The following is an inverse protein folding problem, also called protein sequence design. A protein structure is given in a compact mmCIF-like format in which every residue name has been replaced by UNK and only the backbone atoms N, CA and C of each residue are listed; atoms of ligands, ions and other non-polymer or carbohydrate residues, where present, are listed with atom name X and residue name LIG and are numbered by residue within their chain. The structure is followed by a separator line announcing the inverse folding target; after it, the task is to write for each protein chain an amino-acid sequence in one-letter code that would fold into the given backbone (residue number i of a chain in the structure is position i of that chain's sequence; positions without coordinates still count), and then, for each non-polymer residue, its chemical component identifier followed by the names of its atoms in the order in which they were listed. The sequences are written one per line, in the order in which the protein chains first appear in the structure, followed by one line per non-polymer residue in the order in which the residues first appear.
data_IF_414887463088
#
_entry.id   IF_414887463088
#
_cell.length_a   1.000
_cell.length_b   1.000
_cell.length_c   1.000
_cell.angle_alpha   90.00
_cell.angle_beta   90.00
_cell.angle_gamma   90.00
#
_symmetry.space_group_name_H-M   'P 1'
#
loop_
_entity.id
_entity.type
_entity.pdbx_description
1 polymer ?
#
# COMPACT_ATOMS: atom_id res chain seq x y z
N UNK A 1 -38.99 30.94 36.39
CA UNK A 1 -37.63 31.45 36.96
C UNK A 1 -38.84 31.93 38.33
N UNK A 2 -38.38 30.87 39.38
CA UNK A 2 -38.93 31.12 40.83
C UNK A 2 -37.47 31.83 41.38
N UNK A 3 -37.72 33.51 41.50
CA UNK A 3 -36.52 33.90 42.12
C UNK A 3 -36.47 33.60 44.01
N UNK A 4 -36.13 33.17 44.42
CA UNK A 4 -35.90 32.58 45.63
C UNK A 4 -35.38 33.95 46.26
N UNK A 5 -36.78 34.43 46.62
CA UNK A 5 -36.13 35.77 47.42
C UNK A 5 -35.88 35.39 48.69
N UNK A 6 -34.59 36.51 48.80
CA UNK A 6 -34.26 36.09 50.07
C UNK A 6 -34.72 36.71 51.31
N UNK A 7 -35.29 35.77 52.25
CA UNK A 7 -36.07 36.17 52.88
C UNK A 7 -35.06 37.20 54.13
N UNK A 8 -35.06 38.38 53.96
CA UNK A 8 -34.48 39.22 54.94
C UNK A 8 -34.58 38.96 57.13
N UNK A 9 -36.42 39.17 56.62
CA UNK A 9 -36.74 38.88 57.97
C UNK A 9 -36.57 37.77 58.31
N UNK A 10 -37.08 36.39 58.00
CA UNK A 10 -36.37 35.24 58.77
C UNK A 10 -35.30 35.00 59.23
N UNK A 11 -33.99 35.64 58.40
CA UNK A 11 -32.83 35.51 58.24
C UNK A 11 -32.42 36.29 59.71
N UNK A 12 -32.62 37.84 59.87
CA UNK A 12 -32.66 38.47 60.70
C UNK A 12 -33.30 37.87 62.44
N UNK A 13 -34.38 37.39 62.34
CA UNK A 13 -34.51 36.60 63.15
C UNK A 13 -33.81 35.12 63.72
N UNK A 14 -33.49 34.53 62.92
CA UNK A 14 -32.33 33.56 63.28
C UNK A 14 -31.04 34.13 63.47
N UNK A 15 -30.43 35.29 63.52
CA UNK A 15 -29.54 36.04 64.16
C UNK A 15 -30.27 36.59 65.53
N UNK A 16 -31.49 37.18 65.82
CA UNK A 16 -31.59 37.34 66.74
C UNK A 16 -31.79 35.85 68.02
N UNK A 17 -32.02 34.87 67.39
CA UNK A 17 -32.00 33.60 68.12
C UNK A 17 -30.63 33.03 68.94
N UNK A 18 -29.22 33.41 68.13
CA UNK A 18 -28.48 32.91 68.46
C UNK A 18 -27.76 34.19 69.00
N UNK A 19 -28.58 35.37 69.48
CA UNK A 19 -27.81 36.23 70.81
C UNK A 19 -27.14 37.57 69.92
N UNK A 20 -27.58 37.37 68.50
CA UNK A 20 -27.25 39.05 68.04
C UNK A 20 -28.05 40.06 68.44
N UNK A 21 -27.50 40.99 68.90
CA UNK A 21 -28.53 42.43 69.42
C UNK A 21 -29.39 42.83 68.01
N UNK A 22 -30.96 43.18 67.95
CA UNK A 22 -31.93 43.59 66.92
C UNK A 22 -31.33 44.56 65.55
N UNK A 23 -30.45 45.30 66.69
CA UNK A 23 -30.35 46.45 65.21
C UNK A 23 -29.32 45.85 64.32
N UNK A 24 -28.40 44.93 64.97
CA UNK A 24 -27.25 44.41 63.69
C UNK A 24 -28.12 43.41 63.04
N UNK A 25 -29.01 42.21 63.75
CA UNK A 25 -29.58 41.26 63.20
C UNK A 25 -30.10 41.82 61.93
N UNK A 26 -30.82 43.29 61.83
CA UNK A 26 -31.59 43.84 61.02
C UNK A 26 -30.55 44.10 59.36
N UNK A 27 -29.60 45.12 60.24
CA UNK A 27 -28.70 45.62 59.65
C UNK A 27 -27.77 44.65 58.46
N UNK A 28 -27.45 43.71 58.83
CA UNK A 28 -26.85 42.26 58.88
C UNK A 28 -27.63 41.40 57.67
N UNK A 29 -29.09 41.03 57.83
CA UNK A 29 -30.04 40.77 57.22
C UNK A 29 -30.07 41.75 56.28
N UNK A 30 -29.84 43.11 55.94
CA UNK A 30 -30.43 44.37 54.95
C UNK A 30 -28.95 43.79 54.09
N UNK A 31 -27.78 44.46 54.88
CA UNK A 31 -26.44 44.04 53.44
C UNK A 31 -26.48 42.80 53.09
N UNK A 32 -26.87 41.27 53.37
CA UNK A 32 -26.68 40.41 52.96
C UNK A 32 -27.77 40.20 52.03
N UNK A 33 -28.52 40.78 51.86
CA UNK A 33 -29.94 40.93 51.07
C UNK A 33 -29.49 41.87 49.36
N UNK A 34 -29.03 43.19 50.11
CA UNK A 34 -28.12 43.64 48.85
C UNK A 34 -27.18 43.67 48.07
N UNK A 35 -26.42 42.54 49.16
CA UNK A 35 -25.05 42.03 48.63
C UNK A 35 -25.67 40.52 47.33
N UNK A 36 -26.69 39.97 47.90
CA UNK A 36 -27.41 38.56 47.45
C UNK A 36 -28.19 39.20 45.79
N UNK A 37 -28.48 40.48 45.76
CA UNK A 37 -29.16 40.84 44.53
C UNK A 37 -28.01 41.61 43.72
N UNK A 38 -27.31 42.36 44.21
CA UNK A 38 -26.03 42.32 43.67
C UNK A 38 -25.42 41.29 42.57
N UNK A 39 -25.89 40.40 43.42
CA UNK A 39 -25.04 39.10 42.57
C UNK A 39 -25.78 37.82 41.46
N UNK A 40 -26.91 38.87 41.71
CA UNK A 40 -28.14 37.47 40.97
C UNK A 40 -27.88 38.01 39.54
N UNK A 41 -27.29 39.14 39.12
CA UNK A 41 -27.17 39.18 37.77
C UNK A 41 -25.93 38.55 37.17
N UNK A 42 -24.89 38.16 37.67
CA UNK A 42 -23.97 37.26 37.83
C UNK A 42 -24.46 35.82 37.45
N UNK A 43 -25.28 35.66 38.44
CA UNK A 43 -25.91 34.14 38.25
C UNK A 43 -26.48 33.37 36.94
N UNK A 44 -25.47 32.54 36.53
CA UNK A 44 -25.61 31.65 35.02
C UNK A 44 -27.20 30.80 35.65
N UNK A 45 -28.38 31.03 34.72
CA UNK A 45 -29.08 30.04 35.26
C UNK A 45 -29.33 28.94 34.31
N UNK A 46 -29.58 27.97 34.91
CA UNK A 46 -29.89 26.34 34.49
C UNK A 46 -30.12 26.87 33.30
N UNK A 47 -31.30 27.10 32.88
CA UNK A 47 -31.65 27.11 30.86
C UNK A 47 -30.31 28.02 30.50
N UNK A 48 -29.78 28.84 30.49
CA UNK A 48 -28.60 28.93 30.16
C UNK A 48 -27.49 28.42 29.65
N UNK A 49 -27.45 27.47 31.07
CA UNK A 49 -26.47 26.40 30.56
C UNK A 49 -26.49 25.34 29.80
N UNK A 50 -28.06 25.13 29.44
CA UNK A 50 -28.26 24.05 29.05
C UNK A 50 -28.73 24.21 27.17
N UNK A 51 -28.88 25.39 26.96
CA UNK A 51 -29.11 26.09 25.79
C UNK A 51 -27.66 26.57 25.40
N UNK A 52 -26.07 26.60 26.12
CA UNK A 52 -25.14 27.08 25.68
C UNK A 52 -24.11 25.25 25.27
N UNK A 53 -24.96 24.58 26.11
CA UNK A 53 -24.60 23.20 25.81
C UNK A 53 -24.98 22.23 25.09
N UNK A 54 -26.00 22.60 24.51
CA UNK A 54 -26.62 22.30 23.61
C UNK A 54 -26.44 22.41 22.18
N UNK A 55 -26.05 23.70 21.87
CA UNK A 55 -25.05 24.81 20.82
C UNK A 55 -23.92 24.27 20.88
N UNK A 56 -23.34 24.38 21.75
CA UNK A 56 -21.96 23.43 22.03
C UNK A 56 -22.11 21.84 21.34
N UNK A 57 -22.79 21.10 21.58
CA UNK A 57 -22.49 19.50 21.48
C UNK A 57 -23.55 19.60 19.54
N UNK A 58 -24.76 20.43 19.27
CA UNK A 58 -25.01 20.74 17.82
C UNK A 58 -24.35 20.91 16.95
N UNK A 59 -23.01 21.79 17.73
CA UNK A 59 -21.73 22.51 17.07
C UNK A 59 -20.47 21.13 16.41
N UNK A 60 -20.32 20.48 17.61
CA UNK A 60 -19.82 19.43 17.52
C UNK A 60 -19.85 17.97 16.99
N UNK A 61 -21.68 17.85 16.84
CA UNK A 61 -21.42 16.89 16.16
C UNK A 61 -21.45 17.23 14.94
N UNK A 62 -22.25 18.22 14.42
CA UNK A 62 -21.78 18.59 13.02
C UNK A 62 -20.61 18.82 12.28
N UNK A 63 -19.41 19.44 13.61
CA UNK A 63 -18.30 18.96 12.78
C UNK A 63 -17.52 17.31 12.79
N UNK A 64 -17.92 16.80 13.25
CA UNK A 64 -17.73 14.91 13.73
C UNK A 64 -18.51 14.26 12.13
N UNK A 65 -19.40 14.89 11.91
CA UNK A 65 -20.55 14.12 11.01
C UNK A 65 -19.88 15.09 9.86
N UNK A 66 -19.42 16.12 9.41
CA UNK A 66 -18.01 16.82 8.24
C UNK A 66 -17.24 16.07 8.32
N UNK A 67 -16.67 15.55 9.38
CA UNK A 67 -15.14 14.77 9.21
C UNK A 67 -15.22 13.40 8.52
N UNK A 68 -16.48 12.56 9.59
CA UNK A 68 -16.58 11.43 8.44
C UNK A 68 -17.10 11.73 7.47
N UNK A 69 -18.14 12.23 6.78
CA UNK A 69 -18.65 12.24 5.73
C UNK A 69 -17.08 12.64 4.13
N UNK A 70 -16.07 13.56 4.97
CA UNK A 70 -14.93 13.24 3.88
C UNK A 70 -13.76 12.28 4.23
N UNK A 71 -14.17 11.97 5.35
CA UNK A 71 -13.56 10.55 5.38
C UNK A 71 -13.73 9.18 4.69
N UNK A 72 -15.30 8.64 4.61
CA UNK A 72 -15.95 8.16 3.86
C UNK A 72 -15.41 8.54 2.09
N UNK A 73 -15.60 9.33 2.02
CA UNK A 73 -15.67 10.06 0.46
C UNK A 73 -13.78 9.52 0.55
N UNK A 74 -12.79 9.87 1.19
CA UNK A 74 -11.14 9.67 1.11
C UNK A 74 -10.78 7.85 1.13
N UNK A 75 -12.03 7.42 1.92
CA UNK A 75 -11.77 5.88 1.98
C UNK A 75 -12.35 5.13 0.34
N UNK A 76 -13.76 5.89 -0.48
CA UNK A 76 -13.75 5.28 -1.17
C UNK A 76 -12.63 6.02 -2.25
N UNK A 77 -12.25 6.82 -2.54
CA UNK A 77 -10.67 7.37 -3.16
C UNK A 77 -9.84 6.83 -3.42
N UNK A 78 -8.94 6.24 -1.82
CA UNK A 78 -8.40 4.93 -1.87
C UNK A 78 -8.67 3.57 -2.14
N UNK A 79 -9.85 3.07 -1.97
CA UNK A 79 -10.22 1.86 -2.76
C UNK A 79 -10.20 2.14 -3.92
N UNK A 80 -11.06 2.68 -4.86
CA UNK A 80 -11.01 2.84 -6.53
C UNK A 80 -9.20 2.79 -7.10
N UNK A 81 -8.62 3.72 -5.83
CA UNK A 81 -7.08 3.84 -6.79
C UNK A 81 -6.37 2.22 -6.69
N UNK A 82 -6.61 1.61 -5.10
CA UNK A 82 -6.47 -0.08 -5.29
C UNK A 82 -6.92 -0.86 -6.02
N UNK A 83 -8.71 -0.78 -6.48
CA UNK A 83 -8.68 -1.67 -7.59
C UNK A 83 -8.16 -1.05 -8.67
N UNK A 84 -7.62 -0.45 -9.10
CA UNK A 84 -7.41 0.09 -10.47
C UNK A 84 -5.85 -0.82 -10.33
N UNK A 85 -4.87 -0.44 -8.96
CA UNK A 85 -3.53 -0.92 -9.05
C UNK A 85 -3.75 -2.19 -8.87
N UNK A 86 -5.02 -2.97 -8.34
CA UNK A 86 -5.18 -4.98 -8.29
C UNK A 86 -5.66 -4.84 -9.99
N UNK A 87 -6.35 -4.46 -10.91
CA UNK A 87 -6.23 -4.46 -12.28
C UNK A 87 -5.08 -4.54 -13.01
N UNK A 88 -4.19 -3.50 -12.50
CA UNK A 88 -3.27 -3.68 -13.28
C UNK A 88 -1.67 -4.82 -13.31
N UNK A 89 -1.84 -5.23 -12.10
CA UNK A 89 -0.95 -5.94 -11.11
C UNK A 89 -2.01 -7.69 -12.22
N UNK A 90 -3.17 -7.91 -12.40
CA UNK A 90 -3.93 -8.79 -13.09
C UNK A 90 -3.61 -9.20 -14.58
N UNK A 91 -3.41 -7.86 -15.05
CA UNK A 91 -2.56 -7.79 -16.34
C UNK A 91 -1.37 -7.92 -16.65
N UNK A 92 -0.72 -7.42 -15.53
CA UNK A 92 0.28 -7.69 -15.58
C UNK A 92 0.86 -9.63 -15.46
N UNK A 93 0.08 -10.17 -14.75
CA UNK A 93 0.22 -11.28 -14.54
C UNK A 93 -0.15 -12.29 -15.64
N UNK A 94 -1.39 -11.45 -16.77
CA UNK A 94 -1.71 -12.32 -17.68
C UNK A 94 -0.20 -12.27 -18.34
N UNK A 95 0.17 -11.39 -18.74
CA UNK A 95 1.11 -11.14 -19.88
C UNK A 95 2.94 -11.84 -19.16
N UNK A 96 2.59 -11.87 -18.24
CA UNK A 96 3.98 -12.72 -18.05
C UNK A 96 3.48 -14.37 -18.38
N UNK A 97 2.65 -14.45 -17.88
CA UNK A 97 2.11 -16.18 -18.37
C UNK A 97 2.05 -16.27 -19.94
N UNK A 98 1.71 -15.25 -20.46
CA UNK A 98 1.77 -15.42 -21.96
C UNK A 98 2.71 -15.05 -22.54
N UNK A 99 3.95 -14.26 -22.08
CA UNK A 99 5.81 -14.10 -22.46
C UNK A 99 6.62 -15.64 -21.86
N UNK A 100 5.95 -16.02 -20.83
CA UNK A 100 6.72 -17.46 -20.51
C UNK A 100 6.16 -18.47 -21.58
N UNK A 101 4.33 -18.54 -21.88
CA UNK A 101 4.33 -19.33 -22.91
C UNK A 101 5.21 -19.33 -24.06
N UNK A 102 5.52 -18.34 -24.84
CA UNK A 102 6.19 -18.06 -25.73
C UNK A 102 7.72 -18.44 -26.04
N UNK A 103 8.37 -17.99 -24.59
CA UNK A 103 9.53 -18.28 -24.48
C UNK A 103 9.73 -19.72 -24.77
N UNK A 104 8.46 -20.53 -24.19
CA UNK A 104 8.82 -21.96 -23.93
C UNK A 104 8.20 -22.97 -25.33
N UNK A 105 8.26 -22.09 -25.92
CA UNK A 105 7.68 -22.50 -27.57
C UNK A 105 9.05 -22.50 -28.17
N UNK A 106 9.06 -20.83 -28.26
CA UNK A 106 10.78 -20.82 -28.82
C UNK A 106 11.67 -21.31 -28.67
N UNK A 107 11.73 -21.89 -27.08
CA UNK A 107 12.94 -23.17 -26.87
C UNK A 107 12.70 -24.62 -27.20
N UNK A 108 11.51 -24.99 -27.66
CA UNK A 108 10.90 -26.21 -27.92
C UNK A 108 11.49 -26.03 -29.28
N UNK A 109 11.43 -24.85 -30.26
CA UNK A 109 11.18 -24.13 -31.60
C UNK A 109 12.78 -24.70 -32.26
N UNK A 110 13.67 -24.17 -30.92
CA UNK A 110 15.44 -24.28 -30.84
C UNK A 110 15.50 -25.52 -30.85
N UNK A 111 15.19 -26.43 -29.70
CA UNK A 111 15.43 -27.91 -29.39
C UNK A 111 15.28 -28.37 -30.64
N UNK A 112 14.23 -28.77 -31.14
CA UNK A 112 14.28 -29.18 -32.59
C UNK A 112 14.97 -29.24 -33.70
N UNK A 113 15.38 -27.30 -33.72
CA UNK A 113 16.57 -27.22 -34.89
C UNK A 113 17.76 -27.51 -34.63
N UNK A 114 18.63 -27.88 -33.28
CA UNK A 114 19.86 -28.52 -32.91
C UNK A 114 19.62 -29.30 -33.10
N UNK A 115 18.62 -30.49 -32.96
CA UNK A 115 18.69 -31.70 -32.88
C UNK A 115 18.67 -32.17 -34.60
N UNK A 116 17.89 -31.18 -35.23
CA UNK A 116 17.63 -31.57 -36.90
C UNK A 116 19.58 -31.33 -37.30
N UNK A 117 19.80 -30.08 -36.68
CA UNK A 117 21.70 -30.01 -37.16
C UNK A 117 22.67 -30.80 -36.70
N UNK A 118 22.00 -31.31 -35.50
CA UNK A 118 23.08 -32.74 -34.71
C UNK A 118 22.73 -34.04 -35.83
N UNK A 119 22.10 -34.08 -36.34
CA UNK A 119 21.80 -35.18 -37.20
C UNK A 119 22.40 -35.16 -38.87
N UNK A 120 22.32 -34.18 -39.32
CA UNK A 120 22.69 -33.41 -40.18
C UNK A 120 24.58 -33.27 -40.05
N UNK A 121 25.31 -33.38 -39.41
CA UNK A 121 26.75 -32.94 -38.62
C UNK A 121 26.70 -34.53 -38.77
N UNK A 122 26.18 -35.35 -37.67
CA UNK A 122 26.48 -37.00 -37.92
C UNK A 122 26.58 -36.98 -39.16
N UNK A 123 25.79 -36.83 -40.17
CA UNK A 123 25.59 -37.34 -41.42
C UNK A 123 26.90 -36.97 -42.61
N UNK A 124 26.84 -35.86 -42.08
CA UNK A 124 28.34 -35.15 -42.56
C UNK A 124 29.39 -35.62 -42.57
N UNK A 125 29.33 -36.23 -41.59
CA UNK A 125 31.25 -36.48 -41.01
C UNK A 125 30.92 -38.35 -41.21
N UNK A 126 29.92 -39.05 -41.30
CA UNK A 126 30.14 -40.04 -42.10
C UNK A 126 30.62 -40.15 -43.40
N UNK A 127 29.77 -39.17 -44.40
CA UNK A 127 30.18 -38.87 -45.52
C UNK A 127 31.73 -38.69 -45.80
N UNK A 128 32.14 -37.78 -45.23
CA UNK A 128 33.81 -37.27 -44.66
C UNK A 128 34.76 -38.64 -44.33
N UNK A 129 34.37 -39.47 -43.78
CA UNK A 129 35.05 -40.48 -42.99
C UNK A 129 35.01 -41.40 -44.48
N UNK A 130 34.04 -41.57 -45.47
CA UNK A 130 34.06 -41.90 -46.49
C UNK A 130 34.86 -42.24 -47.81
N UNK A 131 34.38 -40.09 -47.83
CA UNK A 131 35.55 -39.80 -48.82
C UNK A 131 36.81 -39.43 -48.63
N UNK A 132 37.55 -39.49 -47.29
CA UNK A 132 38.66 -39.39 -46.93
C UNK A 132 39.17 -41.29 -46.88
N UNK A 133 38.62 -42.21 -46.67
CA UNK A 133 39.07 -43.61 -47.17
C UNK A 133 39.47 -43.97 -48.37
N UNK A 134 38.25 -43.34 -49.03
CA UNK A 134 38.41 -42.99 -51.00
C UNK A 134 40.29 -42.56 -51.32
N UNK A 135 40.09 -41.29 -50.69
CA UNK A 135 41.06 -40.56 -50.78
C UNK A 135 42.34 -41.13 -50.71
N UNK A 136 42.44 -41.65 -49.30
CA UNK A 136 43.28 -42.44 -48.99
C UNK A 136 43.68 -43.56 -49.39
N UNK A 137 42.96 -44.37 -50.11
CA UNK A 137 43.14 -45.78 -51.57
C UNK A 137 43.79 -44.91 -53.03
N UNK A 138 43.00 -44.01 -52.79
CA UNK A 138 43.63 -43.74 -54.39
C UNK A 138 44.89 -42.98 -54.41
N UNK A 139 45.41 -42.78 -53.36
CA UNK A 139 46.77 -42.04 -53.24
C UNK A 139 47.84 -42.84 -53.19
N UNK A 140 47.20 -43.67 -51.96
CA UNK A 140 48.17 -45.70 -52.25
C UNK A 140 48.03 -45.86 -53.41
N UNK A 141 47.07 -45.93 -54.39
CA UNK A 141 47.40 -46.89 -56.36
C UNK A 141 47.61 -45.62 -56.65
N UNK A 142 48.38 -44.43 -56.74
CA UNK A 142 48.84 -43.88 -57.66
C UNK A 142 50.26 -43.38 -57.42
N UNK A 143 50.64 -43.84 -55.88
CA UNK A 143 51.17 -42.86 -55.50
C UNK A 143 52.99 -43.93 -55.40
N UNK A 144 52.32 -45.24 -55.10
CA UNK A 144 53.14 -46.79 -54.83
C UNK A 144 53.37 -46.68 -56.26
N UNK A 145 53.11 -46.85 -57.31
CA UNK A 145 53.59 -47.19 -58.88
C UNK A 145 54.67 -46.25 -59.24
N UNK A 146 54.32 -45.08 -58.79
CA UNK A 146 55.25 -43.92 -59.50
C UNK A 146 56.49 -44.00 -58.35
N UNK A 147 56.31 -44.02 -57.31
CA UNK A 147 57.32 -44.55 -56.50
C UNK A 147 58.49 -45.74 -56.79
N UNK A 148 57.79 -46.59 -57.59
CA UNK A 148 58.61 -48.21 -57.68
C UNK A 148 59.46 -47.44 -59.57
N UNK A 149 58.09 -46.91 -60.06
CA UNK A 149 59.15 -46.60 -61.21
C UNK A 149 60.10 -45.49 -61.04
N UNK A 150 60.50 -44.89 -59.76
CA UNK A 150 61.68 -43.91 -59.43
C UNK A 150 62.57 -44.39 -58.94
N UNK A 151 62.75 -45.17 -57.89
CA UNK A 151 63.27 -46.36 -57.47
C UNK A 151 63.78 -47.45 -58.08
N UNK A 152 62.86 -47.89 -59.29
CA UNK A 152 64.09 -48.85 -60.37
C UNK A 152 64.78 -48.06 -61.02
N UNK A 153 64.72 -46.63 -61.92
CA UNK A 153 65.34 -45.99 -62.28
C UNK A 153 66.56 -44.98 -61.84
N UNK A 154 66.28 -44.97 -60.23
CA UNK A 154 67.18 -44.67 -59.44
C UNK A 154 68.51 -45.39 -59.38
N UNK A 155 67.94 -46.53 -59.16
CA UNK A 155 68.52 -48.20 -58.53
C UNK A 155 69.78 -48.40 -59.46
N UNK A 156 69.45 -48.11 -60.99
CA UNK A 156 69.69 -48.50 -62.26
C UNK A 156 70.73 -47.77 -62.57
N UNK A 157 70.87 -46.26 -62.22
CA UNK A 157 71.63 -45.36 -62.61
C UNK A 157 73.29 -45.19 -61.51
N UNK A 158 73.14 -45.67 -60.62
CA UNK A 158 74.31 -45.51 -59.67
C UNK A 158 75.40 -46.83 -59.93
#
# INVERSE_FOLDING_TARGET
MAAIAFDTLKFARRLKEVGVPEAQAEAQAELMAEAFVFNMDALITKDYLEQCLEARFASQNASIDKQFAAQDVRIEEKFAVQGRRFASIDQFIVDQKACNQRFEEHFRAHDQRFNTIDIALVRISEELKLLRWMLALIVITTVVPVLQEWFTRFVLSG
#
